data_IF_207692846314
#
_entry.id   IF_207692846314
#
_cell.length_a   1.000
_cell.length_b   1.000
_cell.length_c   1.000
_cell.angle_alpha   90.00
_cell.angle_beta   90.00
_cell.angle_gamma   90.00
#
_symmetry.space_group_name_H-M   'P 1'
#
loop_
_entity.id
_entity.type
_entity.pdbx_description
1 polymer ?
#
# COMPACT_ATOMS: atom_id res chain seq x y z
N UNK A 1 -1.01 -14.96 24.08
CA UNK A 1 -1.48 -14.53 23.08
C UNK A 1 -1.60 -15.52 22.09
N UNK A 2 -2.30 -16.78 21.49
CA UNK A 2 -1.97 -17.65 20.59
C UNK A 2 -1.85 -17.09 19.20
N UNK A 3 -0.45 -17.44 18.64
CA UNK A 3 0.03 -16.78 17.44
C UNK A 3 -0.93 -17.47 16.56
N UNK A 4 -1.73 -16.89 15.62
CA UNK A 4 -2.36 -17.91 14.64
C UNK A 4 -1.36 -18.45 13.76
N UNK A 5 -1.23 -19.60 13.42
CA UNK A 5 -0.42 -20.83 13.08
C UNK A 5 -0.84 -20.43 11.85
N UNK A 6 -0.28 -19.82 10.88
CA UNK A 6 -0.56 -19.22 9.16
C UNK A 6 -0.12 -21.02 8.33
N UNK A 7 0.74 -21.59 9.42
CA UNK A 7 0.75 -23.10 8.57
C UNK A 7 -0.30 -24.05 8.81
N UNK A 8 -1.15 -23.79 9.76
CA UNK A 8 -2.43 -24.72 10.54
C UNK A 8 -3.56 -25.05 9.66
N UNK A 9 -3.23 -24.18 8.67
CA UNK A 9 -4.79 -24.21 8.31
C UNK A 9 -6.21 -23.76 8.37
N UNK A 10 -5.53 -22.91 9.91
CA UNK A 10 -6.95 -22.67 10.64
C UNK A 10 -7.28 -21.16 10.29
N UNK A 11 -8.53 -20.66 9.80
CA UNK A 11 -8.68 -19.80 9.24
C UNK A 11 -9.32 -18.61 10.26
N UNK A 12 -9.22 -17.41 10.41
CA UNK A 12 -9.94 -16.62 11.48
C UNK A 12 -11.06 -16.52 11.71
N UNK A 13 -11.56 -17.17 10.30
CA UNK A 13 -13.51 -16.87 10.54
C UNK A 13 -13.73 -17.85 11.70
N UNK A 14 -12.82 -19.23 11.62
CA UNK A 14 -13.08 -19.90 12.56
C UNK A 14 -12.41 -20.01 14.18
N UNK A 15 -11.82 -18.68 14.23
CA UNK A 15 -11.43 -18.95 16.04
C UNK A 15 -12.21 -17.51 16.61
N UNK A 16 -12.23 -17.78 17.93
CA UNK A 16 -13.64 -17.50 18.73
C UNK A 16 -13.41 -15.67 18.58
N UNK A 17 -14.69 -15.20 19.15
CA UNK A 17 -15.18 -14.17 18.81
C UNK A 17 -13.50 -12.93 19.31
N UNK A 18 -12.91 -13.02 20.27
CA UNK A 18 -12.05 -12.14 21.11
C UNK A 18 -11.00 -12.00 19.72
N UNK A 19 -10.70 -12.92 19.33
CA UNK A 19 -9.23 -13.19 18.37
C UNK A 19 -9.61 -12.66 17.05
N UNK A 20 -10.88 -12.66 16.61
CA UNK A 20 -11.38 -12.36 15.53
C UNK A 20 -11.45 -10.93 15.63
N UNK A 21 -12.04 -10.41 16.55
CA UNK A 21 -12.10 -8.58 16.91
C UNK A 21 -11.21 -8.19 16.69
N UNK A 22 -9.63 -8.99 17.84
CA UNK A 22 -8.30 -8.39 17.47
C UNK A 22 -7.94 -8.85 15.99
N UNK A 23 -7.99 -9.60 15.02
CA UNK A 23 -7.36 -9.47 13.95
C UNK A 23 -8.06 -8.33 13.23
N UNK A 24 -9.21 -7.73 13.15
CA UNK A 24 -10.50 -7.39 12.22
C UNK A 24 -9.22 -5.62 13.01
N UNK A 25 -9.03 -5.22 14.36
CA UNK A 25 -8.62 -4.06 14.74
C UNK A 25 -7.55 -3.73 14.66
N UNK A 26 -6.60 -4.99 14.39
CA UNK A 26 -5.43 -5.05 13.79
C UNK A 26 -4.87 -4.13 12.29
N UNK A 27 -5.58 -5.12 11.34
CA UNK A 27 -6.11 -4.47 10.10
C UNK A 27 -6.36 -3.65 9.65
N UNK A 28 -7.19 -3.10 10.15
CA UNK A 28 -7.47 -1.16 10.34
C UNK A 28 -6.59 -0.34 10.99
N UNK A 29 -6.00 -0.87 11.78
CA UNK A 29 -4.86 0.02 12.44
C UNK A 29 -3.86 0.18 11.50
N UNK A 30 -3.20 -1.04 10.47
CA UNK A 30 -2.46 -0.91 9.46
C UNK A 30 -2.75 -0.45 8.30
N UNK A 31 -4.20 -0.29 8.12
CA UNK A 31 -5.28 0.52 6.77
C UNK A 31 -4.84 2.30 7.57
N UNK A 32 -5.19 2.67 8.48
CA UNK A 32 -5.16 3.84 8.88
C UNK A 32 -3.87 4.37 9.17
N UNK A 33 -2.92 3.84 9.45
CA UNK A 33 -1.16 3.76 9.46
C UNK A 33 -1.39 4.44 7.82
N UNK A 34 -1.35 4.03 6.72
CA UNK A 34 -1.06 3.35 5.40
C UNK A 34 -1.57 4.74 4.79
N UNK A 35 -3.51 5.00 4.97
CA UNK A 35 -3.87 6.01 5.03
C UNK A 35 -3.06 7.76 5.45
N UNK A 36 -2.98 7.61 6.81
CA UNK A 36 -2.15 8.77 7.28
C UNK A 36 -0.62 8.87 6.75
N UNK A 37 -0.02 7.95 6.60
CA UNK A 37 1.22 8.11 5.71
C UNK A 37 1.60 8.51 4.34
N UNK A 38 0.41 8.05 3.39
CA UNK A 38 -0.22 8.51 1.84
C UNK A 38 -0.06 9.93 2.10
N UNK A 39 -1.28 10.31 2.64
CA UNK A 39 -1.96 11.83 3.41
C UNK A 39 -0.83 12.88 3.49
N UNK A 40 0.22 12.29 4.63
CA UNK A 40 1.23 12.94 5.12
C UNK A 40 2.56 13.16 3.47
N UNK A 41 2.90 11.78 3.01
CA UNK A 41 3.49 12.16 1.86
C UNK A 41 2.90 13.00 0.61
N UNK A 42 1.76 12.70 0.49
CA UNK A 42 1.03 13.38 -0.65
C UNK A 42 0.88 14.76 -0.14
N UNK A 43 1.06 15.42 1.04
CA UNK A 43 1.27 17.25 1.43
C UNK A 43 2.43 17.65 1.51
N UNK A 44 3.71 16.68 1.51
CA UNK A 44 5.08 17.35 1.31
C UNK A 44 5.30 17.11 0.09
N UNK A 45 4.77 16.56 -0.99
CA UNK A 45 5.03 16.49 -2.40
C UNK A 45 4.32 17.93 -2.91
N UNK A 46 2.60 18.30 -2.52
CA UNK A 46 2.40 19.57 -3.13
C UNK A 46 3.17 20.69 -2.58
N UNK A 47 3.13 20.36 -1.53
CA UNK A 47 4.28 21.87 -0.83
C UNK A 47 5.24 22.16 -1.27
N UNK A 48 5.87 20.50 -1.77
CA UNK A 48 7.42 21.31 -1.75
C UNK A 48 7.49 22.02 -3.44
N UNK A 49 6.40 21.72 -4.30
CA UNK A 49 6.61 21.84 -5.96
C UNK A 49 6.61 20.82 -6.45
N UNK A 50 6.79 19.51 -6.12
CA UNK A 50 7.30 18.76 -7.03
C UNK A 50 5.62 18.06 -7.40
N UNK A 51 4.80 18.09 -7.25
CA UNK A 51 3.50 18.18 -7.80
C UNK A 51 3.68 18.54 -9.12
N UNK A 52 3.77 20.39 -8.93
CA UNK A 52 3.81 21.29 -9.90
C UNK A 52 4.95 20.76 -11.04
N UNK A 53 5.96 20.87 -10.56
CA UNK A 53 6.77 19.90 -11.70
C UNK A 53 6.31 18.98 -12.62
N UNK A 54 5.70 17.61 -11.90
CA UNK A 54 4.84 16.68 -12.71
C UNK A 54 3.69 16.93 -13.66
N UNK A 55 2.84 17.39 -12.91
CA UNK A 55 2.18 18.39 -13.85
C UNK A 55 2.37 18.95 -15.40
N UNK A 56 3.42 20.19 -14.96
CA UNK A 56 4.08 20.49 -16.74
C UNK A 56 4.97 19.22 -17.18
N UNK A 57 5.48 18.51 -16.60
CA UNK A 57 5.85 17.38 -17.31
C UNK A 57 5.17 17.16 -18.43
N UNK A 58 3.57 16.34 -17.69
CA UNK A 58 2.71 15.43 -18.26
C UNK A 58 2.15 16.53 -19.33
N UNK A 59 2.04 17.36 -19.15
CA UNK A 59 1.29 18.47 -20.36
C UNK A 59 2.11 18.59 -21.65
N UNK A 60 3.98 18.23 -21.50
CA UNK A 60 4.69 18.11 -22.74
C UNK A 60 4.31 17.21 -23.38
N UNK A 61 3.55 15.76 -23.48
CA UNK A 61 2.73 15.02 -24.61
C UNK A 61 1.88 14.46 -23.48
N UNK A 62 0.61 14.27 -24.37
CA UNK A 62 -0.44 13.09 -24.09
C UNK A 62 -0.01 11.51 -23.95
N UNK A 63 1.19 11.01 -24.70
CA UNK A 63 1.71 9.99 -24.49
C UNK A 63 2.26 9.42 -23.05
N UNK A 64 2.24 10.44 -22.09
CA UNK A 64 3.14 10.43 -20.89
C UNK A 64 2.29 9.88 -19.60
N UNK A 65 1.04 10.32 -19.89
CA UNK A 65 0.03 9.46 -19.17
C UNK A 65 0.49 8.08 -19.37
N UNK A 66 0.72 7.76 -20.72
CA UNK A 66 0.58 6.22 -20.68
C UNK A 66 1.95 5.15 -19.84
N UNK A 67 3.06 6.40 -19.56
CA UNK A 67 3.87 5.97 -18.54
C UNK A 67 3.63 5.99 -16.79
N UNK A 68 2.54 6.86 -16.98
CA UNK A 68 1.85 6.69 -15.39
C UNK A 68 1.03 5.61 -15.22
N UNK A 69 0.29 5.47 -16.13
CA UNK A 69 -0.63 4.34 -16.42
C UNK A 69 0.15 2.66 -16.26
N UNK A 70 1.62 2.70 -17.01
CA UNK A 70 2.34 1.51 -16.59
C UNK A 70 3.23 1.59 -15.19
N UNK A 71 3.52 2.39 -15.17
CA UNK A 71 3.84 2.90 -13.43
C UNK A 71 2.97 2.23 -12.63
N UNK A 72 1.69 2.94 -12.48
CA UNK A 72 0.72 2.62 -11.73
C UNK A 72 0.69 0.95 -11.55
N UNK A 73 0.32 0.31 -12.84
CA UNK A 73 0.19 -1.57 -13.28
C UNK A 73 1.43 -1.92 -12.23
N UNK A 74 2.66 -1.42 -12.80
CA UNK A 74 3.69 -2.17 -12.48
C UNK A 74 4.24 -1.95 -10.92
N UNK A 75 3.77 -1.16 -10.32
CA UNK A 75 4.17 -1.29 -8.72
C UNK A 75 2.50 -1.79 -8.08
N UNK A 76 1.46 -1.48 -8.68
CA UNK A 76 0.26 -2.23 -7.67
C UNK A 76 0.74 -3.87 -7.89
N UNK A 77 0.80 -4.35 -9.25
CA UNK A 77 1.27 -5.61 -9.64
C UNK A 77 2.69 -5.82 -8.56
N UNK A 78 3.81 -5.35 -8.16
CA UNK A 78 4.70 -5.84 -7.45
C UNK A 78 4.32 -5.65 -6.29
N UNK A 79 3.64 -4.28 -5.66
CA UNK A 79 3.29 -4.05 -3.95
C UNK A 79 2.35 -5.72 -3.76
N UNK A 80 1.17 -6.18 -4.59
CA UNK A 80 0.24 -7.13 -4.33
C UNK A 80 0.88 -8.60 -4.44
N UNK A 81 1.86 -8.93 -5.31
CA UNK A 81 3.28 -9.77 -5.07
C UNK A 81 3.61 -10.34 -3.89
N UNK A 82 3.92 -9.16 -3.42
CA UNK A 82 5.08 -8.62 -1.96
C UNK A 82 3.80 -9.35 -1.06
N UNK A 83 2.55 -8.35 -1.00
CA UNK A 83 1.31 -8.75 -0.19
C UNK A 83 0.77 -10.03 -0.02
N UNK A 84 1.38 -10.94 -0.87
CA UNK A 84 0.95 -12.04 -0.80
C UNK A 84 0.83 -13.29 0.45
N UNK A 85 -0.07 -13.66 0.85
CA UNK A 85 0.56 -14.54 2.14
C UNK A 85 1.66 -15.81 2.02
N UNK A 86 2.25 -16.00 1.31
CA UNK A 86 3.83 -16.60 0.74
C UNK A 86 4.80 -16.11 1.43
N UNK A 87 4.56 -14.58 1.10
CA UNK A 87 6.14 -13.67 1.29
C UNK A 87 6.32 -13.67 2.32
N UNK A 88 7.67 -13.21 3.57
CA UNK A 88 7.87 -12.78 4.49
C UNK A 88 7.09 -11.53 4.85
N UNK A 89 6.73 -11.31 6.14
CA UNK A 89 6.04 -9.91 6.57
C UNK A 89 7.08 -8.95 6.48
N UNK A 90 8.16 -9.05 6.81
CA UNK A 90 9.13 -7.51 6.11
C UNK A 90 8.78 -7.54 4.32
N UNK A 91 8.53 -8.14 3.86
CA UNK A 91 8.30 -8.32 2.17
C UNK A 91 7.23 -7.39 2.47
N UNK A 92 5.77 -7.91 2.99
CA UNK A 92 4.67 -7.80 2.88
C UNK A 92 4.20 -6.33 3.03
N UNK A 93 5.26 -6.23 4.35
CA UNK A 93 5.15 -4.05 4.81
C UNK A 93 5.83 -3.53 3.84
N UNK A 94 7.40 -3.88 2.97
CA UNK A 94 8.06 -3.00 2.11
C UNK A 94 7.23 -3.29 0.59
N UNK A 95 5.98 -3.94 0.14
CA UNK A 95 5.36 -4.10 -0.66
C UNK A 95 4.01 -2.99 -0.36
N UNK A 96 3.87 -2.58 1.12
CA UNK A 96 2.80 -1.37 1.10
C UNK A 96 3.71 -0.50 1.30
N UNK A 97 4.73 -0.09 1.59
CA UNK A 97 4.91 1.09 1.93
C UNK A 97 5.57 1.76 0.03
N UNK A 98 6.18 0.50 -0.50
CA UNK A 98 5.71 0.44 -2.15
C UNK A 98 4.89 1.58 -2.69
N UNK A 99 3.95 0.85 -2.01
CA UNK A 99 2.82 1.08 -2.83
C UNK A 99 2.00 2.36 -2.45
N UNK A 100 2.32 2.68 -0.67
CA UNK A 100 2.17 4.70 -0.14
C UNK A 100 3.02 4.74 -0.90
N UNK A 101 4.09 5.39 -1.16
CA UNK A 101 5.02 6.24 -1.72
C UNK A 101 4.28 5.74 -3.61
N UNK A 102 4.10 5.21 -4.22
CA UNK A 102 4.01 5.25 -5.75
C UNK A 102 2.74 6.25 -6.10
N UNK A 103 1.72 5.44 -4.88
CA UNK A 103 0.12 6.16 -5.49
C UNK A 103 0.49 7.79 -4.39
N UNK A 104 1.33 8.60 -3.50
CA UNK A 104 1.57 9.77 -3.34
C UNK A 104 2.30 10.65 -4.49
N UNK A 105 3.08 9.83 -4.96
CA UNK A 105 3.39 10.68 -6.16
C UNK A 105 2.73 10.34 -7.84
N UNK A 106 1.51 9.26 -8.00
CA UNK A 106 0.72 9.76 -8.83
C UNK A 106 -0.28 9.83 -9.03
N UNK A 107 -0.87 10.17 -7.89
CA UNK A 107 -2.17 11.15 -7.48
C UNK A 107 -1.95 12.88 -7.70
#
# INVERSE_FOLDING_TARGET
>A
MNHLDINSGALVADANEVERAGFIRRTYYHLAGAILAYILLETLLVKSGVAESFLVMLQGSKWYWLGVMAAFMAVSYLADRWAGSSMSRELQYAGLGLYIVAMAVIT
#
